data_IF_985994798020
#
_entry.id   IF_985994798020
#
_cell.length_a   1.000
_cell.length_b   1.000
_cell.length_c   1.000
_cell.angle_alpha   90.00
_cell.angle_beta   90.00
_cell.angle_gamma   90.00
#
_symmetry.space_group_name_H-M   'P 1'
#
loop_
_entity.id
_entity.type
_entity.pdbx_description
1 polymer ?
#
# COMPACT_ATOMS: atom_id res chain seq x y z
N UNK A 1 -12.33 22.84 21.63
CA UNK A 1 -11.37 24.39 22.34
C UNK A 1 -11.11 23.89 23.89
N UNK A 2 -9.69 23.56 24.05
CA UNK A 2 -9.47 23.15 25.41
C UNK A 2 -8.61 24.52 25.83
N UNK A 3 -9.32 25.63 26.60
CA UNK A 3 -8.81 26.74 27.28
C UNK A 3 -7.95 26.43 28.17
N UNK A 4 -6.66 26.30 28.13
CA UNK A 4 -5.79 26.28 30.00
C UNK A 4 -5.39 28.02 29.84
N UNK A 5 -5.90 28.51 30.97
CA UNK A 5 -5.00 29.99 31.01
C UNK A 5 -3.87 29.78 32.19
N UNK A 6 -2.72 29.81 31.50
CA UNK A 6 -1.27 29.68 32.59
C UNK A 6 -0.77 31.15 33.05
N UNK A 7 -0.78 31.18 34.27
CA UNK A 7 -0.25 32.62 34.66
C UNK A 7 0.99 32.28 34.88
N UNK A 8 1.94 33.41 33.95
CA UNK A 8 3.70 32.80 34.11
C UNK A 8 4.12 34.81 34.66
N UNK A 9 4.23 34.34 35.94
CA UNK A 9 5.06 35.61 36.72
C UNK A 9 6.60 35.57 36.09
N UNK A 10 7.07 36.70 35.49
CA UNK A 10 7.87 37.06 35.95
C UNK A 10 8.94 37.91 36.74
N UNK A 11 9.62 37.83 37.61
CA UNK A 11 9.98 38.57 38.52
C UNK A 11 11.32 39.30 37.87
N UNK A 12 11.02 40.62 37.45
CA UNK A 12 12.11 41.48 37.66
C UNK A 12 11.85 42.91 38.33
N UNK A 13 12.81 42.85 39.42
CA UNK A 13 12.71 44.07 40.07
C UNK A 13 11.28 45.40 40.16
N UNK A 14 10.64 44.77 41.63
CA UNK A 14 9.86 46.43 42.16
C UNK A 14 8.41 46.68 41.34
N UNK A 15 8.15 45.86 40.19
CA UNK A 15 6.81 46.09 39.35
C UNK A 15 6.37 44.26 39.30
N UNK A 16 5.59 43.93 39.76
CA UNK A 16 4.36 42.67 39.36
C UNK A 16 4.13 43.55 37.78
N UNK A 17 4.73 43.44 36.57
CA UNK A 17 3.70 43.18 35.53
C UNK A 17 2.92 41.71 35.41
N UNK A 18 1.96 41.76 35.95
CA UNK A 18 1.07 40.54 35.03
C UNK A 18 0.70 40.84 33.39
N UNK A 19 1.75 40.32 32.80
CA UNK A 19 1.67 39.81 31.41
C UNK A 19 1.06 38.43 31.42
N UNK A 20 -0.60 38.67 31.45
CA UNK A 20 -1.00 37.16 30.90
C UNK A 20 -1.26 36.80 29.40
N UNK A 21 -0.13 35.57 29.88
CA UNK A 21 -0.37 35.27 27.97
C UNK A 21 -1.32 34.17 27.63
N UNK A 22 -2.16 34.07 26.53
CA UNK A 22 -3.19 33.11 26.03
C UNK A 22 -2.41 32.10 25.33
N UNK A 23 -2.11 30.87 26.01
CA UNK A 23 -1.71 29.66 25.40
C UNK A 23 -2.68 28.77 24.75
N UNK A 24 -2.86 28.53 23.38
CA UNK A 24 -3.93 27.95 22.83
C UNK A 24 -2.99 26.43 22.64
N UNK A 25 -3.82 25.29 23.27
CA UNK A 25 -3.29 24.20 22.81
C UNK A 25 -4.24 23.26 22.09
N UNK A 26 -3.83 23.04 20.56
CA UNK A 26 -4.61 22.60 19.60
C UNK A 26 -4.73 20.93 19.69
N UNK A 27 -5.47 20.12 19.44
CA UNK A 27 -5.03 18.62 18.99
C UNK A 27 -4.08 18.60 18.12
N UNK A 28 -3.03 17.40 18.16
CA UNK A 28 -2.56 17.20 16.78
C UNK A 28 -3.02 16.22 15.98
N UNK A 29 -2.86 16.30 14.67
CA UNK A 29 -3.43 15.45 13.63
C UNK A 29 -1.96 14.38 13.41
N UNK A 30 -1.88 13.14 13.92
CA UNK A 30 -0.87 12.22 13.22
C UNK A 30 -1.39 11.32 12.19
N UNK A 31 -0.48 11.91 10.94
CA UNK A 31 -1.02 11.27 9.71
C UNK A 31 0.38 9.82 9.69
N UNK A 32 -0.06 9.28 9.11
CA UNK A 32 0.89 8.11 8.85
C UNK A 32 0.50 6.92 7.40
N UNK A 33 1.17 6.86 6.84
CA UNK A 33 1.59 6.54 5.64
C UNK A 33 1.94 5.09 5.49
N UNK A 34 1.09 4.10 5.64
CA UNK A 34 1.51 2.30 5.82
C UNK A 34 1.31 2.17 4.31
N UNK A 35 1.41 2.87 2.88
CA UNK A 35 1.44 2.54 1.78
C UNK A 35 3.09 2.26 1.17
N UNK A 36 3.69 1.29 0.46
CA UNK A 36 4.82 1.06 -0.08
C UNK A 36 5.48 2.54 -0.40
N UNK A 37 4.65 3.43 -0.98
CA UNK A 37 4.97 4.53 -1.50
C UNK A 37 4.49 6.05 -1.26
N UNK A 38 5.39 7.13 -1.81
CA UNK A 38 5.31 8.21 -1.23
C UNK A 38 3.80 8.79 -1.23
N UNK A 39 2.88 9.47 -0.32
CA UNK A 39 1.84 10.14 -0.70
C UNK A 39 1.97 11.65 -0.24
N UNK A 40 1.11 12.91 -0.53
CA UNK A 40 0.77 13.90 -0.22
C UNK A 40 -0.07 14.49 0.53
N UNK A 41 -0.15 15.05 1.43
CA UNK A 41 -1.60 15.48 2.39
C UNK A 41 -1.88 16.99 1.83
N UNK A 42 -3.05 17.14 1.03
CA UNK A 42 -3.15 18.75 0.37
C UNK A 42 -4.83 18.92 1.58
N UNK A 43 -4.55 20.41 2.74
CA UNK A 43 -5.46 20.51 3.93
C UNK A 43 -6.10 22.01 2.94
N UNK A 44 -7.10 21.85 3.52
CA UNK A 44 -8.06 22.94 2.66
C UNK A 44 -7.28 23.78 1.29
N UNK A 45 -6.94 22.88 0.55
CA UNK A 45 -5.98 23.42 -1.08
C UNK A 45 -5.17 24.43 -0.52
N UNK A 46 -4.69 24.84 0.84
CA UNK A 46 -4.00 25.53 1.20
C UNK A 46 -2.26 25.00 1.58
N UNK A 47 -2.49 24.22 2.01
CA UNK A 47 -1.08 23.29 3.12
C UNK A 47 -1.09 21.83 2.28
N UNK A 48 0.86 21.84 1.47
CA UNK A 48 1.06 20.25 1.36
C UNK A 48 1.64 20.19 2.13
N UNK A 49 1.77 18.84 2.74
CA UNK A 49 2.83 18.00 3.30
C UNK A 49 3.18 16.70 2.81
N UNK A 50 4.24 16.33 2.61
CA UNK A 50 4.98 15.07 2.10
C UNK A 50 4.40 14.11 3.04
N UNK A 51 4.58 12.97 3.21
CA UNK A 51 4.51 11.68 4.09
C UNK A 51 5.42 10.82 3.20
N UNK A 52 6.33 10.32 3.91
CA UNK A 52 6.96 9.34 3.52
C UNK A 52 6.44 7.82 4.48
N UNK A 53 6.69 6.74 3.20
CA UNK A 53 6.57 5.82 3.58
C UNK A 53 6.69 5.24 5.38
N UNK A 54 5.97 5.00 6.13
CA UNK A 54 5.93 4.25 7.51
C UNK A 54 6.25 5.73 8.23
N UNK A 55 6.20 6.46 8.16
CA UNK A 55 6.64 7.91 8.61
C UNK A 55 5.55 8.20 9.38
N UNK A 56 6.12 8.29 11.05
CA UNK A 56 4.99 9.09 11.48
C UNK A 56 4.71 10.76 11.53
N UNK A 57 4.19 11.49 10.73
CA UNK A 57 4.01 12.60 10.56
C UNK A 57 3.20 13.46 11.55
N UNK A 58 3.62 14.67 12.41
CA UNK A 58 2.89 15.31 13.14
C UNK A 58 2.38 16.67 12.59
N UNK A 59 1.17 16.80 12.50
CA UNK A 59 0.74 18.11 11.70
C UNK A 59 -0.44 18.59 12.86
N UNK A 60 0.18 20.07 13.66
CA UNK A 60 -0.64 20.79 14.37
C UNK A 60 -2.10 20.88 13.85
N UNK A 61 -3.19 20.43 14.05
CA UNK A 61 -4.23 20.20 13.46
C UNK A 61 -5.66 21.52 13.94
N UNK A 62 -5.61 21.49 15.11
CA UNK A 62 -6.81 21.90 16.02
C UNK A 62 -7.87 22.60 15.13
N UNK A 63 -8.76 23.74 14.96
CA UNK A 63 -9.30 24.03 13.94
C UNK A 63 -9.09 24.62 12.58
N UNK A 64 -7.47 24.26 12.50
CA UNK A 64 -7.13 25.12 11.26
C UNK A 64 -7.72 24.61 9.94
N UNK A 65 -8.03 23.36 9.82
CA UNK A 65 -8.21 22.92 8.61
C UNK A 65 -9.54 21.94 8.71
N UNK A 66 -10.30 21.87 7.31
CA UNK A 66 -11.50 21.28 7.89
C UNK A 66 -11.67 20.00 6.60
N UNK A 67 -10.68 19.83 5.95
CA UNK A 67 -10.71 19.09 4.22
C UNK A 67 -9.12 18.45 4.45
N UNK A 68 -9.26 17.42 4.21
CA UNK A 68 -8.03 16.58 3.61
C UNK A 68 -8.39 15.87 2.33
N UNK A 69 -7.04 16.33 1.32
CA UNK A 69 -7.08 15.70 0.13
C UNK A 69 -5.77 14.61 0.60
N UNK A 70 -5.77 13.34 -0.15
CA UNK A 70 -4.49 12.69 -0.21
C UNK A 70 -4.39 12.59 -2.01
N UNK A 71 -3.09 12.46 -2.19
CA UNK A 71 -2.44 12.68 -3.91
C UNK A 71 -0.88 11.90 -3.83
N UNK A 72 -1.00 11.11 -4.67
CA UNK A 72 -0.23 9.96 -5.29
C UNK A 72 0.83 10.80 -6.21
N UNK A 73 1.85 11.46 -6.31
CA UNK A 73 2.12 12.03 -7.32
C UNK A 73 2.67 11.36 -8.58
N UNK A 74 2.94 10.05 -7.99
CA UNK A 74 3.20 9.10 -9.44
C UNK A 74 2.61 7.76 -8.79
N UNK A 75 2.02 6.91 -9.35
CA UNK A 75 2.02 5.29 -9.02
C UNK A 75 0.99 4.88 -10.27
N UNK A 76 2.18 3.83 -11.18
CA UNK A 76 2.21 3.22 -12.23
C UNK A 76 2.06 4.36 -13.19
N UNK A 77 3.02 5.29 -13.21
CA UNK A 77 2.41 6.55 -14.31
C UNK A 77 1.25 7.02 -13.92
N UNK A 78 0.67 7.02 -13.17
CA UNK A 78 -0.83 7.63 -13.29
C UNK A 78 -0.02 8.63 -11.70
N UNK A 79 -0.99 10.15 -11.44
CA UNK A 79 -1.33 11.10 -10.58
C UNK A 79 -2.79 10.69 -10.13
N UNK A 80 -3.08 10.30 -8.70
CA UNK A 80 -4.03 10.00 -7.90
C UNK A 80 -4.41 10.94 -7.22
N UNK A 81 -5.31 11.33 -7.06
CA UNK A 81 -5.77 12.25 -6.30
C UNK A 81 -7.11 11.50 -5.24
N UNK A 82 -7.77 11.80 -4.03
CA UNK A 82 -8.48 11.20 -3.33
C UNK A 82 -9.52 12.34 -3.37
N UNK A 83 -10.53 11.60 -3.26
CA UNK A 83 -12.32 12.59 -2.35
C UNK A 83 -11.55 13.28 -1.61
N UNK A 84 -12.12 14.40 -1.29
CA UNK A 84 -12.57 15.48 -0.35
C UNK A 84 -12.52 14.43 1.36
N UNK A 85 -12.18 14.62 2.32
CA UNK A 85 -12.23 14.09 3.53
C UNK A 85 -12.48 15.36 4.30
N UNK A 86 -13.84 15.26 5.26
CA UNK A 86 -13.94 15.86 6.06
C UNK A 86 -13.75 15.39 7.60
N UNK A 87 -12.42 16.29 7.89
CA UNK A 87 -11.56 15.74 9.46
C UNK A 87 -12.50 15.89 10.72
N UNK A 88 -13.89 17.04 10.59
CA UNK A 88 -14.63 16.93 11.35
C UNK A 88 -15.92 16.03 11.97
N UNK A 89 -15.98 14.98 10.28
CA UNK A 89 -16.57 13.79 10.14
C UNK A 89 -15.95 13.11 10.91
N UNK A 90 -15.21 12.96 10.59
CA UNK A 90 -14.20 11.42 10.79
C UNK A 90 -13.38 11.47 12.15
N UNK A 91 -13.53 12.79 13.21
CA UNK A 91 -13.18 12.55 14.30
C UNK A 91 -14.37 12.44 15.32
N UNK A 92 -15.61 11.93 14.85
CA UNK A 92 -16.80 11.68 15.49
C UNK A 92 -17.63 10.57 14.79
N UNK A 93 -16.54 9.72 13.89
CA UNK A 93 -16.81 8.33 13.29
C UNK A 93 -16.51 7.34 14.15
N UNK A 94 -17.36 6.83 14.94
CA UNK A 94 -17.06 5.15 15.53
C UNK A 94 -16.93 4.01 15.02
N UNK A 95 -16.80 4.43 13.43
CA UNK A 95 -16.27 3.37 12.30
C UNK A 95 -14.99 3.49 12.10
N UNK A 96 -14.17 2.48 12.68
CA UNK A 96 -12.35 3.11 12.79
C UNK A 96 -11.89 2.20 11.60
N UNK A 97 -12.53 2.14 9.96
CA UNK A 97 -12.22 1.73 8.98
C UNK A 97 -12.95 2.66 7.68
N UNK A 98 -12.63 2.94 7.11
CA UNK A 98 -13.71 3.63 6.21
C UNK A 98 -12.80 3.39 4.52
N UNK A 99 -13.64 3.20 3.23
CA UNK A 99 -13.17 2.85 2.17
C UNK A 99 -12.88 4.51 1.21
N UNK A 100 -11.62 4.95 0.66
CA UNK A 100 -10.81 5.89 0.29
C UNK A 100 -11.37 5.63 -1.42
N UNK A 101 -11.59 7.07 -2.25
CA UNK A 101 -11.74 6.35 -3.84
C UNK A 101 -10.25 7.35 -4.29
N UNK A 102 -9.64 7.04 -4.83
CA UNK A 102 -8.63 8.02 -5.60
C UNK A 102 -8.92 7.96 -7.35
N UNK A 103 -9.14 9.22 -7.56
CA UNK A 103 -9.25 9.29 -9.07
C UNK A 103 -8.04 9.47 -9.84
N UNK A 104 -7.74 9.14 -11.11
CA UNK A 104 -6.29 9.26 -11.78
C UNK A 104 -7.34 10.88 -12.25
N UNK A 105 -5.93 11.62 -11.98
CA UNK A 105 -5.90 13.52 -12.57
C UNK A 105 -5.58 13.34 -13.51
N UNK A 106 -5.23 12.44 -14.57
CA UNK A 106 -4.32 12.72 -15.72
C UNK A 106 -5.38 12.74 -16.87
N UNK A 107 -6.45 12.06 -17.09
CA UNK A 107 -7.49 11.91 -17.83
C UNK A 107 -8.64 12.28 -17.42
N UNK A 108 -9.19 12.79 -18.91
CA UNK A 108 -10.55 13.12 -19.12
C UNK A 108 -11.78 12.56 -18.91
N UNK A 109 -11.47 10.94 -18.56
CA UNK A 109 -12.63 10.01 -18.34
C UNK A 109 -12.28 9.20 -16.79
N UNK A 110 -13.01 9.59 -15.74
CA UNK A 110 -12.41 9.05 -14.79
C UNK A 110 -12.93 7.26 -14.54
N UNK A 111 -12.73 6.61 -15.29
CA UNK A 111 -12.75 5.65 -15.59
C UNK A 111 -12.03 4.55 -14.25
N UNK A 112 -10.96 4.59 -14.01
CA UNK A 112 -9.56 4.09 -13.57
C UNK A 112 -10.23 5.02 -11.97
N UNK A 113 -10.50 4.29 -11.08
CA UNK A 113 -10.39 4.08 -9.44
C UNK A 113 -9.14 3.48 -8.84
N UNK A 114 -8.45 3.86 -7.89
CA UNK A 114 -7.33 3.24 -7.46
C UNK A 114 -8.32 3.14 -5.44
N UNK A 115 -8.57 2.59 -5.25
CA UNK A 115 -8.99 2.50 -3.54
C UNK A 115 -8.33 2.15 -2.28
N UNK A 116 -8.28 2.79 -1.51
CA UNK A 116 -7.56 2.02 -0.33
C UNK A 116 -8.85 2.59 1.15
N UNK A 117 -7.77 1.94 2.40
CA UNK A 117 -8.66 2.29 3.47
C UNK A 117 -7.94 3.41 4.42
N UNK A 118 -8.74 4.42 4.76
CA UNK A 118 -8.50 5.06 6.00
C UNK A 118 -8.98 4.78 7.43
N UNK A 119 -7.68 4.55 8.12
CA UNK A 119 -8.24 4.03 9.47
C UNK A 119 -7.99 5.92 10.35
N UNK A 120 -9.15 5.54 11.69
CA UNK A 120 -9.00 6.36 11.90
C UNK A 120 -9.27 5.91 13.52
N UNK A 121 -8.06 6.32 14.36
CA UNK A 121 -8.10 5.87 15.96
C UNK A 121 -8.19 7.01 16.18
N UNK A 122 -8.66 7.29 17.43
CA UNK A 122 -8.04 8.27 18.35
C UNK A 122 -7.55 7.85 19.98
N UNK A 123 -6.85 8.42 20.12
CA UNK A 123 -5.95 8.21 21.38
C UNK A 123 -5.55 9.44 22.06
N UNK A 124 -6.38 9.56 23.29
CA UNK A 124 -6.02 10.75 24.57
C UNK A 124 -6.36 12.23 23.99
N UNK A 125 -7.49 11.86 23.09
CA UNK A 125 -8.06 13.23 21.97
C UNK A 125 -6.58 13.36 20.92
N UNK A 126 -6.01 13.29 20.32
CA UNK A 126 -5.16 13.37 19.53
C UNK A 126 -5.71 12.01 18.59
N UNK A 127 -6.00 13.01 17.11
CA UNK A 127 -6.68 12.07 16.18
C UNK A 127 -5.31 11.54 15.16
N UNK A 128 -5.40 10.35 14.76
CA UNK A 128 -4.65 8.86 14.03
C UNK A 128 -5.24 8.65 12.71
N UNK A 129 -4.83 9.51 11.59
CA UNK A 129 -5.17 8.73 10.36
C UNK A 129 -3.98 7.62 9.60
N UNK A 130 -4.32 6.76 9.27
CA UNK A 130 -3.33 5.49 8.47
C UNK A 130 -4.14 5.17 7.33
N UNK A 131 -3.29 5.73 6.18
CA UNK A 131 -4.26 5.64 4.91
C UNK A 131 -2.90 4.07 4.52
N UNK A 132 -3.82 3.16 4.13
CA UNK A 132 -3.29 1.66 3.76
C UNK A 132 -4.23 1.29 2.45
N UNK A 133 -3.78 0.10 1.78
CA UNK A 133 -4.15 -0.96 1.14
C UNK A 133 -4.07 -2.56 1.87
N UNK A 134 -5.35 -3.37 1.88
CA UNK A 134 -4.98 -4.48 2.34
C UNK A 134 -4.37 -5.42 2.01
N UNK A 135 -4.26 -5.52 0.50
CA UNK A 135 -3.47 -6.34 -0.43
C UNK A 135 -2.76 -5.83 -1.03
N UNK A 136 -1.34 -6.04 -1.13
CA UNK A 136 0.30 -5.91 -1.71
C UNK A 136 0.28 -6.61 -2.75
N UNK A 137 0.26 -6.81 -3.87
CA UNK A 137 0.21 -7.83 -4.66
C UNK A 137 2.04 -7.35 -5.35
N UNK A 138 3.56 -8.24 -5.46
CA UNK A 138 4.35 -8.10 -5.57
C UNK A 138 4.67 -9.07 -6.90
N UNK A 139 4.49 -8.87 -8.15
CA UNK A 139 4.89 -10.03 -8.95
C UNK A 139 6.71 -9.93 -9.61
N UNK A 140 7.55 -10.68 -9.02
CA UNK A 140 8.94 -11.08 -9.05
C UNK A 140 9.15 -11.95 -10.10
N UNK A 141 8.05 -12.81 -10.76
CA UNK A 141 8.29 -13.60 -11.75
C UNK A 141 8.09 -12.70 -13.24
N UNK A 142 8.49 -13.75 -14.51
CA UNK A 142 8.55 -13.12 -16.08
C UNK A 142 7.09 -13.13 -16.20
N UNK A 143 6.38 -14.19 -15.53
CA UNK A 143 5.40 -14.47 -16.01
C UNK A 143 4.36 -13.22 -15.51
N UNK A 144 3.19 -13.43 -16.22
CA UNK A 144 1.93 -11.98 -16.27
C UNK A 144 0.99 -13.26 -15.16
N UNK A 145 0.65 -12.07 -14.42
CA UNK A 145 -0.61 -12.01 -13.65
C UNK A 145 -1.72 -11.57 -13.38
N UNK A 146 -2.81 -12.79 -13.29
CA UNK A 146 -4.33 -12.36 -13.53
C UNK A 146 -5.01 -12.10 -12.29
N UNK A 147 -5.27 -11.45 -11.71
CA UNK A 147 -6.34 -11.11 -10.47
C UNK A 147 -7.21 -11.31 -10.67
N UNK A 148 -8.94 -12.05 -10.56
CA UNK A 148 -9.66 -11.87 -10.56
C UNK A 148 -10.80 -11.85 -9.50
N UNK A 149 -11.50 -10.96 -9.81
CA UNK A 149 -12.74 -10.71 -8.35
C UNK A 149 -14.14 -10.78 -8.66
N UNK A 150 -14.95 -11.91 -8.87
CA UNK A 150 -16.01 -11.81 -9.38
C UNK A 150 -15.91 -11.70 -10.49
N UNK A 151 -16.68 -10.82 -11.29
CA UNK A 151 -16.69 -10.87 -13.08
C UNK A 151 -15.14 -9.84 -13.57
N UNK A 152 -14.68 -9.38 -12.43
CA UNK A 152 -13.62 -8.58 -13.13
C UNK A 152 -12.54 -9.05 -13.20
N UNK A 153 -11.32 -8.97 -14.32
CA UNK A 153 -10.07 -9.20 -13.95
C UNK A 153 -9.04 -7.82 -14.51
N UNK A 154 -8.03 -8.12 -13.76
CA UNK A 154 -6.91 -7.23 -13.89
C UNK A 154 -5.65 -7.83 -14.13
N UNK A 155 -5.20 -7.47 -15.25
CA UNK A 155 -3.96 -8.02 -15.46
C UNK A 155 -2.64 -7.16 -14.61
N UNK A 156 -1.71 -8.43 -14.39
CA UNK A 156 -0.68 -7.39 -13.33
C UNK A 156 0.81 -8.18 -13.90
N UNK A 157 1.21 -7.21 -14.70
CA UNK A 157 2.39 -6.88 -15.09
C UNK A 157 3.42 -7.23 -13.68
N UNK A 158 5.04 -7.57 -14.55
CA UNK A 158 6.61 -7.67 -13.47
C UNK A 158 6.51 -5.98 -12.98
N UNK A 159 6.63 -6.16 -11.57
CA UNK A 159 6.85 -4.58 -11.04
C UNK A 159 7.31 -4.57 -9.68
N UNK A 160 8.92 -3.46 -10.17
CA UNK A 160 8.97 -3.34 -8.91
C UNK A 160 8.17 -3.10 -7.75
N UNK A 161 7.05 -1.92 -7.81
CA UNK A 161 6.35 -1.16 -7.28
C UNK A 161 5.05 -2.16 -6.63
N UNK A 162 4.32 -3.02 -5.95
CA UNK A 162 3.80 -3.35 -5.73
C UNK A 162 2.38 -3.43 -6.32
N UNK A 163 1.80 -4.19 -6.60
CA UNK A 163 0.27 -3.44 -6.87
C UNK A 163 -0.52 -3.76 -5.65
N UNK A 164 -1.00 -2.07 -5.30
CA UNK A 164 -2.30 -2.06 -4.09
C UNK A 164 -3.51 -2.15 -4.34
N UNK A 165 -4.21 -2.52 -3.92
CA UNK A 165 -5.40 -3.26 -4.51
C UNK A 165 -6.32 -3.53 -2.93
N UNK A 166 -7.29 -2.92 -3.00
CA UNK A 166 -8.59 -3.11 -2.32
C UNK A 166 -9.64 -3.44 -2.64
N UNK A 167 -10.48 -4.54 -2.24
CA UNK A 167 -11.92 -4.90 -2.50
C UNK A 167 -12.77 -4.22 -2.15
N UNK A 168 -14.00 -3.70 -2.78
CA UNK A 168 -14.75 -2.56 -2.28
C UNK A 168 -15.72 -2.98 -1.07
N UNK A 169 -16.14 -4.09 -0.95
CA UNK A 169 -16.67 -5.36 -0.02
C UNK A 169 -16.57 -5.21 1.36
N UNK A 170 -15.20 -5.07 1.86
CA UNK A 170 -14.34 -5.14 2.93
C UNK A 170 -15.73 -4.43 4.19
N UNK A 171 -16.07 -3.72 4.37
CA UNK A 171 -17.47 -2.99 5.15
C UNK A 171 -18.60 -4.00 5.05
N UNK A 172 -18.96 -4.35 3.93
CA UNK A 172 -20.54 -4.37 3.74
C UNK A 172 -21.06 -6.06 4.45
N UNK A 173 -20.02 -7.02 4.18
CA UNK A 173 -20.52 -8.65 4.85
C UNK A 173 -19.48 -8.70 5.52
N UNK A 174 -19.12 -9.39 6.81
CA UNK A 174 -18.04 -10.04 7.55
C UNK A 174 -18.60 -11.67 6.88
N UNK A 175 -19.52 -11.84 6.84
CA UNK A 175 -18.86 -13.56 6.08
C UNK A 175 -19.12 -13.32 4.45
N UNK A 176 -19.50 -12.97 3.72
CA UNK A 176 -19.19 -12.90 2.38
C UNK A 176 -17.66 -13.28 1.93
N UNK A 177 -17.07 -14.20 2.12
CA UNK A 177 -16.20 -14.55 1.59
C UNK A 177 -15.51 -13.84 0.00
N UNK A 178 -15.14 -12.61 -0.69
CA UNK A 178 -15.00 -11.87 -1.77
C UNK A 178 -13.52 -13.27 -2.20
N UNK A 179 -14.28 -14.08 -2.79
CA UNK A 179 -12.65 -14.95 -3.06
C UNK A 179 -12.08 -14.25 -4.43
N UNK A 180 -11.10 -13.37 -4.47
CA UNK A 180 -10.17 -12.54 -4.99
C UNK A 180 -9.51 -13.83 -5.30
N UNK A 181 -9.40 -14.64 -6.29
CA UNK A 181 -8.80 -15.39 -7.64
C UNK A 181 -7.25 -15.04 -8.09
N UNK A 182 -6.35 -15.43 -7.88
CA UNK A 182 -5.33 -14.97 -8.61
C UNK A 182 -4.41 -16.50 -9.38
N UNK A 183 -3.93 -15.80 -10.73
CA UNK A 183 -3.54 -17.14 -11.86
C UNK A 183 -2.45 -16.29 -12.04
N UNK A 184 -1.01 -17.34 -12.65
CA UNK A 184 -0.21 -17.04 -13.38
C UNK A 184 -0.37 -17.16 -14.14
N UNK A 185 0.30 -16.57 -15.85
CA UNK A 185 -0.08 -17.65 -16.83
C UNK A 185 1.06 -17.12 -18.04
N UNK A 186 1.49 -17.60 -19.12
CA UNK A 186 2.52 -17.36 -19.77
C UNK A 186 2.09 -17.40 -21.23
N UNK A 187 2.37 -16.71 -22.19
CA UNK A 187 1.98 -17.34 -23.93
C UNK A 187 3.03 -17.62 -24.27
N UNK A 188 2.87 -19.23 -24.66
CA UNK A 188 3.60 -20.07 -25.26
C UNK A 188 3.51 -19.51 -26.91
N UNK A 189 4.84 -18.69 -27.45
CA UNK A 189 4.55 -17.87 -28.89
C UNK A 189 4.77 -18.93 -29.91
N UNK A 190 5.19 -20.20 -29.13
CA UNK A 190 5.89 -21.28 -30.35
C UNK A 190 4.40 -22.35 -30.96
N UNK A 191 3.57 -22.16 -29.78
CA UNK A 191 2.06 -22.63 -30.23
C UNK A 191 0.86 -22.22 -30.20
N UNK A 192 1.40 -20.84 -30.23
CA UNK A 192 0.58 -19.75 -29.42
C UNK A 192 -1.10 -20.11 -28.68
N UNK A 193 0.01 -20.82 -27.46
CA UNK A 193 -1.44 -21.01 -26.44
C UNK A 193 -0.76 -20.26 -25.06
N UNK A 194 -2.14 -20.06 -24.54
CA UNK A 194 -1.47 -19.26 -22.78
C UNK A 194 -1.58 -20.81 -21.95
N UNK A 195 -0.51 -20.84 -21.93
CA UNK A 195 -0.47 -22.18 -20.46
C UNK A 195 -0.83 -21.37 -18.91
N UNK A 196 -1.15 -21.55 -18.29
CA UNK A 196 -2.03 -21.08 -17.00
C UNK A 196 -1.75 -22.41 -15.76
N UNK A 197 -1.37 -21.39 -14.64
CA UNK A 197 -1.45 -21.83 -12.95
C UNK A 197 -2.06 -22.52 -12.81
N UNK A 198 -2.70 -22.97 -11.25
CA UNK A 198 -3.38 -23.03 -10.47
C UNK A 198 -3.95 -22.13 -10.18
N UNK A 199 -5.18 -21.86 -9.79
CA UNK A 199 -6.02 -20.69 -8.35
C UNK A 199 -5.54 -20.48 -7.30
N UNK A 200 -5.33 -19.36 -7.13
CA UNK A 200 -5.06 -19.12 -5.61
C UNK A 200 -5.61 -18.13 -4.57
N UNK A 201 -6.11 -18.32 -3.77
CA UNK A 201 -7.07 -17.24 -3.32
C UNK A 201 -6.47 -16.24 -2.11
N UNK A 202 -6.62 -15.02 -2.30
CA UNK A 202 -6.19 -13.92 -1.26
C UNK A 202 -6.58 -14.60 -0.16
N UNK A 203 -6.93 -15.34 0.25
CA UNK A 203 -7.47 -15.26 1.79
C UNK A 203 -6.58 -16.88 2.35
N UNK A 204 -5.63 -17.03 2.00
CA UNK A 204 -4.92 -18.25 2.30
C UNK A 204 -3.80 -17.41 3.51
N UNK A 205 -3.43 -18.40 4.49
CA UNK A 205 -3.24 -17.87 5.66
C UNK A 205 -2.15 -18.66 5.93
N UNK A 206 -1.28 -19.35 4.76
CA UNK A 206 -0.45 -19.94 4.96
C UNK A 206 0.73 -18.83 4.41
N UNK A 207 1.99 -19.11 5.44
CA UNK A 207 2.78 -18.36 5.44
C UNK A 207 3.61 -18.38 3.90
N UNK A 208 3.53 -19.75 3.18
CA UNK A 208 4.45 -19.84 1.95
C UNK A 208 4.09 -20.95 1.35
N UNK A 209 3.53 -21.04 0.24
CA UNK A 209 3.10 -22.05 -0.79
C UNK A 209 3.42 -22.04 -2.06
N UNK A 210 4.15 -23.53 -2.38
CA UNK A 210 4.76 -23.41 -3.84
C UNK A 210 3.56 -23.46 -5.03
N UNK A 211 3.71 -22.90 -5.97
CA UNK A 211 2.57 -23.18 -7.06
C UNK A 211 3.29 -23.91 -8.60
N UNK A 212 3.03 -24.59 -8.92
CA UNK A 212 3.32 -25.14 -10.33
C UNK A 212 2.74 -24.19 -11.53
N UNK A 213 3.40 -24.14 -12.15
CA UNK A 213 2.84 -23.63 -13.94
C UNK A 213 2.70 -25.00 -14.71
N UNK A 214 1.75 -24.67 -15.22
CA UNK A 214 2.00 -25.73 -16.48
C UNK A 214 3.03 -25.48 -17.88
N UNK A 215 4.06 -24.90 -17.83
CA UNK A 215 4.93 -23.79 -18.27
C UNK A 215 5.90 -25.13 -17.90
N UNK A 216 7.17 -25.75 -18.84
CA UNK A 216 8.00 -26.57 -18.98
C UNK A 216 8.74 -26.42 -16.95
N UNK A 217 8.48 -26.86 -16.19
CA UNK A 217 9.24 -27.41 -15.05
C UNK A 217 9.55 -26.40 -14.53
N UNK A 218 8.46 -24.67 -14.70
CA UNK A 218 8.83 -23.61 -13.50
C UNK A 218 7.73 -23.92 -12.10
N UNK A 219 8.53 -24.21 -11.34
CA UNK A 219 8.23 -24.02 -9.68
C UNK A 219 8.24 -22.33 -9.37
N UNK A 220 6.91 -21.75 -8.79
CA UNK A 220 6.63 -20.83 -8.44
C UNK A 220 6.32 -20.54 -6.76
N UNK A 221 6.92 -19.90 -6.18
CA UNK A 221 7.00 -19.82 -5.07
C UNK A 221 6.11 -18.55 -4.29
N UNK A 222 5.10 -18.62 -3.69
CA UNK A 222 4.19 -17.74 -3.48
C UNK A 222 4.25 -17.35 -1.71
N UNK A 223 4.74 -16.40 -1.49
CA UNK A 223 4.90 -15.57 -0.21
C UNK A 223 3.75 -15.48 0.58
N UNK A 224 3.14 -15.71 1.66
CA UNK A 224 1.99 -14.72 2.63
C UNK A 224 2.79 -13.90 3.83
N UNK A 225 2.92 -12.36 3.77
CA UNK A 225 3.13 -11.89 4.83
C UNK A 225 2.11 -11.08 5.10
N UNK A 226 2.35 -10.77 6.72
CA UNK A 226 1.37 -9.68 7.03
C UNK A 226 2.29 -8.31 7.32
N UNK A 227 1.77 -7.24 6.99
CA UNK A 227 2.51 -6.16 7.25
C UNK A 227 2.68 -6.23 8.94
N UNK A 228 3.43 -5.03 9.31
CA UNK A 228 3.69 -5.31 10.68
C UNK A 228 2.28 -4.60 11.55
N UNK A 229 1.98 -3.76 11.57
CA UNK A 229 0.77 -3.40 11.50
C UNK A 229 -0.37 -3.94 11.33
N UNK A 230 -0.44 -5.57 11.00
CA UNK A 230 -1.33 -6.28 10.82
C UNK A 230 -2.50 -5.96 9.62
N UNK A 231 -2.71 -4.77 8.75
CA UNK A 231 -3.55 -4.12 8.40
C UNK A 231 -3.37 -4.34 7.33
N UNK A 232 -2.47 -4.84 6.63
CA UNK A 232 -1.99 -5.45 4.82
C UNK A 232 -1.21 -6.56 5.02
N UNK A 233 -1.97 -7.31 3.81
CA UNK A 233 -1.11 -8.65 3.50
C UNK A 233 -0.79 -8.29 2.33
N UNK A 234 0.65 -9.02 2.06
CA UNK A 234 1.67 -8.79 1.13
C UNK A 234 1.79 -9.90 0.55
N UNK A 235 1.74 -10.44 -0.89
CA UNK A 235 1.36 -11.71 -1.89
C UNK A 235 2.86 -11.53 -2.55
N UNK A 236 3.83 -12.09 -2.78
CA UNK A 236 5.14 -12.17 -3.46
C UNK A 236 4.82 -13.37 -4.12
N UNK A 237 5.43 -13.07 -5.72
CA UNK A 237 5.24 -14.37 -6.46
C UNK A 237 6.27 -13.94 -7.05
N UNK A 238 7.50 -15.52 -6.41
CA UNK A 238 8.86 -15.09 -7.08
C UNK A 238 9.33 -16.68 -7.45
N UNK A 239 10.03 -16.49 -8.74
CA UNK A 239 11.07 -17.89 -8.69
C UNK A 239 11.07 -18.73 -7.61
N UNK A 240 10.97 -20.12 -8.09
CA UNK A 240 11.24 -20.61 -6.95
C UNK A 240 12.51 -20.84 -6.43
N UNK A 241 13.75 -20.85 -7.34
CA UNK A 241 15.36 -20.96 -7.28
C UNK A 241 15.74 -19.25 -8.02
N UNK A 242 16.38 -18.47 -6.83
CA UNK A 242 17.18 -17.26 -7.10
C UNK A 242 18.69 -17.62 -6.99
N UNK A 243 19.30 -17.44 -7.92
CA UNK A 243 20.51 -17.24 -8.06
C UNK A 243 21.72 -15.74 -8.05
N UNK A 244 21.97 -15.93 -6.44
CA UNK A 244 22.80 -14.88 -6.50
C UNK A 244 24.58 -15.13 -6.44
N UNK A 245 24.93 -14.84 -7.48
CA UNK A 245 26.68 -14.98 -7.64
C UNK A 245 27.45 -13.78 -7.12
N UNK A 246 27.57 -14.47 -5.69
CA UNK A 246 29.02 -13.55 -4.82
C UNK A 246 30.32 -13.84 -4.87
N UNK A 247 30.73 -14.43 -5.91
CA UNK A 247 32.05 -14.60 -6.21
C UNK A 247 32.38 -13.56 -7.29
N UNK A 248 34.29 -13.44 -7.36
CA UNK A 248 34.59 -12.22 -7.98
C UNK A 248 34.77 -12.55 -9.78
N UNK A 249 34.30 -13.86 -9.94
CA UNK A 249 33.98 -13.96 -11.74
C UNK A 249 32.36 -14.33 -11.94
N UNK A 250 32.33 -14.16 -13.09
CA UNK A 250 31.11 -14.27 -14.29
C UNK A 250 31.26 -15.99 -13.77
N UNK A 251 30.10 -16.31 -13.64
CA UNK A 251 29.32 -17.82 -13.80
C UNK A 251 28.39 -17.91 -14.53
N UNK A 252 28.25 -19.10 -15.31
CA UNK A 252 27.71 -19.49 -16.37
C UNK A 252 26.39 -20.77 -15.66
N UNK A 253 25.29 -20.74 -15.94
CA UNK A 253 24.42 -21.48 -14.80
C UNK A 253 23.54 -22.35 -15.96
N UNK A 254 23.11 -23.42 -15.83
CA UNK A 254 21.93 -23.94 -16.77
C UNK A 254 21.20 -24.84 -15.25
N UNK A 255 19.71 -25.07 -15.48
CA UNK A 255 18.75 -25.66 -14.89
C UNK A 255 18.81 -26.81 -15.63
N UNK A 256 19.15 -28.18 -14.91
CA UNK A 256 19.06 -29.65 -15.34
C UNK A 256 17.08 -30.02 -15.41
N UNK A 257 16.67 -29.89 -16.80
CA UNK A 257 14.98 -30.65 -16.44
C UNK A 257 15.16 -31.98 -16.40
N UNK A 258 16.25 -32.80 -17.01
CA UNK A 258 16.10 -34.14 -16.43
C UNK A 258 17.70 -34.34 -16.63
N UNK A 259 17.44 -36.09 -16.83
CA UNK A 259 18.88 -36.53 -16.97
C UNK A 259 19.21 -36.13 -18.35
N UNK A 260 18.39 -36.13 -19.68
CA UNK A 260 18.87 -35.41 -20.92
C UNK A 260 18.65 -34.72 -21.14
N UNK A 261 17.73 -33.54 -21.01
CA UNK A 261 17.58 -32.27 -21.15
C UNK A 261 17.55 -30.94 -20.10
N UNK A 262 18.46 -30.05 -21.16
CA UNK A 262 19.10 -28.71 -20.65
C UNK A 262 18.59 -27.77 -20.55
N UNK A 263 18.44 -26.74 -20.30
CA UNK A 263 17.91 -25.67 -20.61
C UNK A 263 19.19 -24.38 -20.92
N UNK A 264 18.83 -23.59 -21.64
CA UNK A 264 20.06 -22.57 -22.40
C UNK A 264 20.97 -22.24 -21.06
N UNK A 265 22.55 -21.95 -21.35
CA UNK A 265 22.93 -21.75 -20.10
C UNK A 265 22.58 -19.59 -20.12
N UNK A 266 22.67 -19.62 -18.89
CA UNK A 266 22.63 -18.14 -18.34
C UNK A 266 23.66 -17.34 -17.90
N UNK A 267 24.33 -16.62 -18.03
CA UNK A 267 25.26 -16.08 -17.24
C UNK A 267 24.80 -15.28 -16.21
N UNK A 268 25.48 -14.77 -15.11
CA UNK A 268 25.08 -14.22 -14.04
C UNK A 268 26.44 -13.64 -13.40
N UNK A 269 26.53 -12.73 -13.55
CA UNK A 269 27.53 -11.28 -13.29
C UNK A 269 27.78 -11.12 -11.58
N UNK A 270 28.83 -11.17 -11.39
CA UNK A 270 29.13 -10.50 -9.79
C UNK A 270 28.00 -9.47 -9.32
N UNK A 271 27.85 -9.78 -8.36
CA UNK A 271 26.58 -8.68 -7.56
C UNK A 271 27.32 -7.72 -6.32
#
# INVERSE_FOLDING_TARGET
DYKDSFECNSENDDQLNETSVDLYLHPVLHITNLLPIDIQCLFDNVEQVDIKPRQLNEIAFGDKYSTLIFMIPSYHKIKWISESIDLKVEQNCHYNERFIIFHDSTSSNPKQTLNMILRVDTLHESYRLFLYSPFWIINRTELQLELQIENNRTFIEMTEIPLLFCLENFESEPNKKTQGQLRLYDIDNENNTTIWSEKFSLDITKSTSMVSCKVPNDRICVDFLTSSFGLTKIITFSPSIVIINKSTVELEVVETISDTEQDKWKSINPK
#
